data_IF_705181765963
#
_entry.id   IF_705181765963
#
_cell.length_a   1.000
_cell.length_b   1.000
_cell.length_c   1.000
_cell.angle_alpha   90.00
_cell.angle_beta   90.00
_cell.angle_gamma   90.00
#
_symmetry.space_group_name_H-M   'P 1'
#
loop_
_entity.id
_entity.type
_entity.pdbx_description
1 polymer ?
#
# COMPACT_ATOMS: atom_id res chain seq x y z
N UNK A 1 -13.40 -18.34 -23.70
CA UNK A 1 -13.34 -17.19 -23.11
C UNK A 1 -13.73 -18.14 -21.63
N UNK A 2 -12.29 -17.71 -20.58
CA UNK A 2 -12.18 -18.23 -19.20
C UNK A 2 -13.54 -17.87 -18.77
N UNK A 3 -14.18 -18.06 -17.72
CA UNK A 3 -15.38 -17.09 -16.91
C UNK A 3 -14.07 -16.59 -15.94
N UNK A 4 -15.06 -15.00 -15.57
CA UNK A 4 -14.29 -14.37 -14.48
C UNK A 4 -14.42 -14.84 -13.25
N UNK A 5 -13.20 -15.24 -13.06
CA UNK A 5 -12.78 -15.54 -11.56
C UNK A 5 -12.94 -14.26 -10.28
N UNK A 6 -13.62 -14.44 -9.45
CA UNK A 6 -13.39 -13.72 -8.36
C UNK A 6 -13.25 -14.53 -7.07
N UNK A 7 -11.76 -13.94 -6.27
CA UNK A 7 -11.36 -14.09 -5.05
C UNK A 7 -11.62 -12.69 -3.89
N UNK A 8 -12.72 -13.41 -3.01
CA UNK A 8 -12.98 -12.25 -1.62
C UNK A 8 -11.57 -12.16 -0.45
N UNK A 9 -11.02 -11.23 -0.72
CA UNK A 9 -9.56 -11.07 0.07
C UNK A 9 -9.90 -10.22 1.56
N UNK A 10 -11.23 -9.68 1.43
CA UNK A 10 -11.31 -9.00 2.93
C UNK A 10 -12.93 -8.78 2.57
N UNK A 11 -13.58 -8.44 4.09
CA UNK A 11 -15.03 -8.23 3.97
C UNK A 11 -15.20 -6.98 4.91
N UNK A 12 -16.12 -6.75 5.36
CA UNK A 12 -16.31 -5.14 5.91
C UNK A 12 -16.73 -6.23 7.13
N UNK A 13 -16.37 -6.06 8.96
CA UNK A 13 -16.69 -6.13 10.22
C UNK A 13 -15.94 -7.67 10.61
N UNK A 14 -15.41 -8.07 9.36
CA UNK A 14 -14.36 -9.08 9.75
C UNK A 14 -12.86 -9.03 9.96
N UNK A 15 -12.37 -9.98 10.31
CA UNK A 15 -10.81 -9.77 10.72
C UNK A 15 -10.26 -8.29 11.68
N UNK A 16 -10.93 -8.10 12.30
CA UNK A 16 -10.96 -6.96 13.04
C UNK A 16 -10.94 -5.70 12.74
N UNK A 17 -11.75 -5.80 11.52
CA UNK A 17 -12.09 -4.19 10.69
C UNK A 17 -13.41 -4.08 10.47
N UNK A 18 -13.84 -2.49 10.54
CA UNK A 18 -15.20 -2.68 10.63
C UNK A 18 -15.51 -2.18 8.83
N UNK A 19 -14.25 -2.06 7.98
CA UNK A 19 -14.27 -1.75 6.31
C UNK A 19 -12.91 -1.81 6.45
N UNK A 20 -12.42 -2.09 4.68
CA UNK A 20 -11.28 -1.98 3.58
C UNK A 20 -11.18 -0.67 2.83
N UNK A 21 -10.28 -0.12 2.81
CA UNK A 21 -10.72 0.89 1.67
C UNK A 21 -9.14 0.74 1.09
N UNK A 22 -9.32 2.10 -0.31
CA UNK A 22 -8.52 2.79 -0.32
C UNK A 22 -7.21 1.03 -1.43
N UNK A 23 -7.71 0.91 -2.06
CA UNK A 23 -7.24 -0.50 -2.64
C UNK A 23 -6.02 -0.32 -3.17
N UNK A 24 -4.96 -1.27 -3.41
CA UNK A 24 -4.17 -0.84 -4.83
C UNK A 24 -3.74 -2.47 -4.98
N UNK A 25 -3.28 -3.02 -6.24
CA UNK A 25 -2.43 -3.95 -6.85
C UNK A 25 -1.71 -4.32 -7.64
N UNK A 26 -0.54 -4.47 -7.55
CA UNK A 26 0.67 -4.94 -8.49
C UNK A 26 0.91 -6.39 -8.79
N UNK A 27 1.47 -6.83 -9.97
CA UNK A 27 2.02 -7.61 -10.27
C UNK A 27 3.68 -7.94 -10.22
N UNK A 28 4.74 -8.68 -9.52
CA UNK A 28 5.93 -8.17 -9.16
C UNK A 28 6.57 -8.56 -10.36
N UNK A 29 7.70 -8.46 -10.49
CA UNK A 29 8.75 -9.17 -11.73
C UNK A 29 8.70 -10.32 -11.72
N UNK A 30 8.45 -11.41 -10.65
CA UNK A 30 8.74 -12.65 -10.45
C UNK A 30 6.94 -13.31 -10.72
N UNK A 31 5.97 -12.11 -11.10
CA UNK A 31 4.65 -12.49 -11.33
C UNK A 31 3.95 -12.83 -9.79
N UNK A 32 4.14 -12.18 -8.86
CA UNK A 32 3.38 -12.32 -7.64
C UNK A 32 2.19 -11.14 -7.66
N UNK A 33 0.90 -11.63 -7.04
CA UNK A 33 -0.02 -10.37 -6.98
C UNK A 33 0.76 -10.19 -5.38
N UNK A 34 0.48 -8.70 -5.95
CA UNK A 34 0.40 -8.13 -4.37
C UNK A 34 -0.67 -7.08 -4.43
N UNK A 35 -1.69 -7.36 -3.33
CA UNK A 35 -2.95 -6.51 -2.88
C UNK A 35 -2.51 -5.78 -2.05
N UNK A 36 -2.82 -3.85 -1.43
CA UNK A 36 -2.96 -3.78 -0.76
C UNK A 36 -4.08 -3.21 0.06
N UNK A 37 -3.92 -2.72 1.00
CA UNK A 37 -5.28 -1.97 1.71
C UNK A 37 -5.33 -1.33 2.97
N UNK A 38 -6.42 -0.11 3.23
CA UNK A 38 -6.16 -0.30 4.78
C UNK A 38 -7.41 -0.52 5.19
N UNK A 39 -7.52 -1.79 6.47
CA UNK A 39 -8.06 -1.66 7.28
C UNK A 39 -8.11 -0.75 8.43
N UNK A 40 -9.50 -0.45 8.26
CA UNK A 40 -10.31 0.50 8.96
C UNK A 40 -11.02 0.09 10.19
N UNK A 41 -11.10 0.75 11.49
CA UNK A 41 -11.65 0.53 12.78
C UNK A 41 -12.43 2.02 12.84
N UNK A 42 -13.41 2.04 13.13
CA UNK A 42 -14.52 3.16 13.20
C UNK A 42 -13.84 3.85 14.93
N UNK A 43 -14.06 3.13 15.89
CA UNK A 43 -13.65 4.07 17.12
C UNK A 43 -12.11 4.05 16.92
N UNK A 44 -11.81 5.32 17.25
CA UNK A 44 -10.93 6.12 16.87
C UNK A 44 -10.42 6.33 16.04
N UNK A 45 -11.16 6.37 14.47
CA UNK A 45 -10.76 5.91 13.42
C UNK A 45 -9.22 5.71 13.00
N UNK A 46 -8.69 4.81 13.70
CA UNK A 46 -7.55 3.67 13.41
C UNK A 46 -8.00 2.86 12.17
N UNK A 47 -6.47 3.12 11.40
CA UNK A 47 -5.97 2.37 9.80
C UNK A 47 -4.89 1.66 10.21
N UNK A 48 -4.85 0.73 9.67
CA UNK A 48 -3.67 -0.64 9.52
C UNK A 48 -3.38 -0.45 8.23
N UNK A 49 -2.33 -0.35 7.46
CA UNK A 49 -1.79 -1.16 6.36
C UNK A 49 -1.68 -1.85 6.09
N UNK A 50 -2.56 -3.11 5.30
CA UNK A 50 -2.52 -4.55 5.16
C UNK A 50 -2.46 -4.79 3.51
N UNK A 51 -1.52 -6.39 3.69
CA UNK A 51 -0.98 -6.69 2.23
C UNK A 51 -1.59 -8.02 2.42
N UNK A 52 -1.91 -8.82 1.11
CA UNK A 52 -2.33 -9.68 0.83
C UNK A 52 -1.50 -10.32 -0.54
N UNK A 53 -0.60 -11.68 -0.42
CA UNK A 53 0.54 -12.31 -1.67
C UNK A 53 0.19 -13.09 -1.64
N UNK A 54 -0.14 -13.72 -3.91
CA UNK A 54 -0.82 -14.80 -3.96
C UNK A 54 0.64 -15.20 -5.04
N UNK A 55 0.74 -16.24 -5.00
CA UNK A 55 2.35 -16.63 -6.05
C UNK A 55 1.29 -17.57 -7.08
N UNK A 56 -0.01 -17.51 -7.21
CA UNK A 56 -0.48 -18.52 -7.59
C UNK A 56 -1.86 -18.31 -8.70
N UNK A 57 -1.56 -16.93 -9.80
CA UNK A 57 -2.31 -16.03 -10.38
C UNK A 57 -3.99 -15.64 -9.61
N UNK A 58 -3.63 -15.30 -8.42
CA UNK A 58 -5.07 -14.71 -7.13
C UNK A 58 -5.93 -16.22 -7.27
N UNK A 59 -5.37 -17.44 -7.16
CA UNK A 59 -6.17 -18.49 -7.09
C UNK A 59 -6.43 -18.80 -5.34
N UNK A 60 -4.97 -18.07 -4.58
CA UNK A 60 -4.96 -18.28 -3.17
C UNK A 60 -4.15 -17.05 -3.09
N UNK A 61 -4.25 -17.08 -1.75
CA UNK A 61 -3.60 -15.80 -0.89
C UNK A 61 -3.20 -16.10 0.30
N UNK A 62 -1.94 -15.65 0.33
CA UNK A 62 -1.24 -15.89 1.76
C UNK A 62 -1.64 -15.73 2.83
N UNK A 63 -1.67 -15.92 4.20
CA UNK A 63 -2.42 -15.42 5.71
C UNK A 63 -1.92 -13.44 5.41
N UNK A 64 -2.96 -12.67 5.64
CA UNK A 64 -2.91 -11.34 5.60
C UNK A 64 -1.30 -10.89 6.64
N UNK A 65 -0.74 -10.11 5.59
CA UNK A 65 0.34 -9.25 6.21
C UNK A 65 -0.29 -7.71 6.67
N UNK A 66 0.79 -7.23 7.74
CA UNK A 66 0.37 -5.99 8.86
C UNK A 66 1.81 -5.07 7.62
N UNK A 67 1.66 -4.36 7.27
CA UNK A 67 2.70 -3.43 6.05
C UNK A 67 2.93 -2.18 7.54
N UNK A 68 1.70 -1.46 8.22
CA UNK A 68 2.34 -0.38 8.87
C UNK A 68 0.84 -0.63 10.05
N UNK A 69 1.08 -0.15 11.40
CA UNK A 69 0.20 0.38 12.31
C UNK A 69 0.22 1.62 12.60
N UNK A 70 -0.39 2.06 12.83
CA UNK A 70 -0.64 3.70 13.68
C UNK A 70 -0.18 3.70 14.89
N UNK A 71 0.71 4.78 15.33
CA UNK A 71 1.09 4.89 16.67
C UNK A 71 0.07 5.96 17.27
N UNK A 72 -0.27 6.02 18.59
CA UNK A 72 -1.73 6.84 19.06
C UNK A 72 -1.44 7.65 18.55
N UNK A 73 -2.79 8.26 18.29
CA UNK A 73 -3.22 9.60 17.76
C UNK A 73 -2.59 9.95 16.17
N UNK A 74 -1.86 9.04 15.53
CA UNK A 74 -1.11 8.78 14.14
C UNK A 74 -3.02 7.94 13.11
N UNK A 75 -2.61 8.91 11.73
CA UNK A 75 -3.68 8.15 11.30
C UNK A 75 -2.63 7.86 10.05
N UNK A 76 -2.41 6.47 9.41
CA UNK A 76 -2.41 6.38 8.10
C UNK A 76 -2.89 6.20 7.54
N UNK A 77 -2.86 6.39 5.87
CA UNK A 77 -3.90 6.61 4.73
C UNK A 77 -2.67 5.98 3.53
N UNK A 78 -3.75 5.75 2.43
CA UNK A 78 -3.38 5.99 1.49
C UNK A 78 -2.31 5.06 0.74
N UNK A 79 -2.04 3.45 1.16
CA UNK A 79 -1.35 2.60 0.69
C UNK A 79 -1.12 2.71 -0.87
N UNK A 80 0.31 2.71 -1.66
CA UNK A 80 -0.03 2.20 -2.80
C UNK A 80 1.73 1.81 -2.89
N UNK A 81 1.47 0.75 -3.57
CA UNK A 81 2.69 -0.06 -4.20
C UNK A 81 3.11 0.33 -5.55
N UNK A 82 4.51 0.10 -5.43
CA UNK A 82 4.45 0.02 -7.02
C UNK A 82 6.07 -1.24 -7.46
N UNK A 83 5.55 -1.87 -7.92
CA UNK A 83 6.70 -3.22 -8.73
C UNK A 83 7.49 -2.60 -9.54
N UNK A 84 9.14 -2.83 -9.34
CA UNK A 84 10.28 -2.35 -10.09
C UNK A 84 10.55 -3.95 -11.10
N UNK A 85 11.43 -2.86 -12.34
CA UNK A 85 12.01 -4.07 -12.98
C UNK A 85 13.12 -4.88 -12.54
N UNK A 86 13.79 -4.61 -11.03
CA UNK A 86 14.75 -5.08 -10.64
C UNK A 86 14.16 -5.94 -9.33
N UNK A 87 13.22 -6.24 -9.48
CA UNK A 87 12.38 -7.19 -8.58
C UNK A 87 12.32 -6.36 -7.01
N UNK A 88 12.72 -4.95 -7.08
CA UNK A 88 12.11 -4.04 -5.77
C UNK A 88 10.67 -3.87 -5.80
N UNK A 89 9.46 -4.13 -4.71
CA UNK A 89 8.85 -3.20 -4.40
C UNK A 89 8.71 -2.16 -3.60
N UNK A 90 8.26 -1.11 -4.04
CA UNK A 90 8.17 -0.05 -2.99
C UNK A 90 6.99 0.01 -2.31
N UNK A 91 6.61 0.47 -1.45
CA UNK A 91 5.44 0.75 -0.70
C UNK A 91 5.35 1.76 -0.18
N UNK A 92 4.65 3.01 -0.72
CA UNK A 92 4.33 4.21 -0.31
C UNK A 92 3.08 4.20 0.59
N UNK A 93 3.36 5.68 1.75
CA UNK A 93 1.83 5.54 2.64
C UNK A 93 2.06 7.29 2.45
N UNK A 94 0.82 7.32 3.40
CA UNK A 94 0.81 8.97 3.91
C UNK A 94 0.28 9.02 5.57
N UNK A 95 1.01 9.61 6.20
CA UNK A 95 0.16 9.77 7.62
C UNK A 95 0.04 11.70 7.85
N UNK A 96 -1.21 11.70 8.48
CA UNK A 96 -1.77 13.06 8.53
C UNK A 96 -1.99 13.61 7.78
N UNK A 97 -2.84 13.51 6.56
CA UNK A 97 -2.29 14.38 5.15
C UNK A 97 -1.28 14.76 5.16
N UNK A 98 -0.30 14.92 5.90
CA UNK A 98 1.23 15.88 5.89
C UNK A 98 2.38 15.35 6.00
N UNK A 99 2.86 13.86 5.69
CA UNK A 99 3.72 13.16 5.81
C UNK A 99 3.27 12.14 4.91
N UNK A 100 4.71 11.90 4.01
CA UNK A 100 5.09 10.65 3.07
C UNK A 100 6.52 9.87 3.70
N UNK A 101 5.77 8.57 3.26
CA UNK A 101 6.84 7.57 4.36
C UNK A 101 7.15 6.29 2.88
N UNK A 102 8.29 5.80 2.59
CA UNK A 102 8.63 4.52 2.16
C UNK A 102 9.01 3.57 2.87
N UNK A 103 8.55 1.93 2.13
CA UNK A 103 9.39 0.67 2.72
C UNK A 103 10.16 0.54 1.17
N UNK A 104 10.94 -0.40 1.37
CA UNK A 104 11.58 -1.54 -0.11
C UNK A 104 11.21 -2.67 0.80
N UNK A 105 10.86 -3.69 -0.88
CA UNK A 105 10.76 -4.94 -0.41
C UNK A 105 11.87 -5.49 -0.97
N UNK A 106 13.05 -6.09 -0.97
CA UNK A 106 13.69 -7.06 -1.99
C UNK A 106 13.29 -8.65 -2.15
N UNK A 107 12.38 -9.05 -1.43
CA UNK A 107 12.18 -10.34 -1.22
C UNK A 107 10.80 -10.62 -1.76
N UNK A 108 10.58 -10.20 -3.16
CA UNK A 108 9.31 -10.03 -3.45
C UNK A 108 7.97 -10.22 -2.80
N UNK A 109 7.93 -9.10 -1.53
CA UNK A 109 6.90 -8.54 -1.26
C UNK A 109 6.50 -9.79 -0.11
N UNK A 110 7.79 -10.23 0.60
CA UNK A 110 7.00 -10.96 1.65
C UNK A 110 7.82 -10.15 2.85
N UNK A 111 8.71 -9.68 2.62
CA UNK A 111 9.13 -8.04 3.97
C UNK A 111 9.37 -7.00 3.29
N UNK A 112 9.02 -6.02 4.05
CA UNK A 112 9.32 -4.79 3.96
C UNK A 112 10.46 -4.26 4.76
N UNK A 113 11.52 -3.87 4.80
CA UNK A 113 12.66 -2.93 5.47
C UNK A 113 12.65 -1.33 6.17
N UNK A 114 13.32 -1.31 6.65
CA UNK A 114 12.74 -0.20 7.75
C UNK A 114 11.51 0.78 7.00
N UNK A 115 10.51 1.79 7.79
CA UNK A 115 10.08 2.81 7.14
C UNK A 115 11.08 4.08 7.02
N UNK A 116 11.15 5.05 5.59
CA UNK A 116 11.88 6.06 5.69
C UNK A 116 10.70 7.06 5.37
N UNK A 117 11.21 8.43 6.16
CA UNK A 117 10.56 9.34 5.82
C UNK A 117 10.76 10.56 4.44
N UNK A 118 10.05 10.59 3.35
CA UNK A 118 9.90 11.25 2.30
C UNK A 118 9.74 12.63 2.22
N UNK A 119 9.04 12.90 3.38
CA UNK A 119 8.15 14.37 3.93
C UNK A 119 8.87 15.31 2.93
N UNK A 120 10.38 15.55 3.26
CA UNK A 120 11.18 16.59 2.67
C UNK A 120 11.29 16.46 1.22
N UNK A 121 11.29 15.62 0.38
CA UNK A 121 11.46 15.62 -0.88
C UNK A 121 10.36 16.34 -1.59
N UNK A 122 8.76 16.07 -0.94
CA UNK A 122 7.71 16.91 -1.63
C UNK A 122 7.69 18.29 -0.58
N UNK A 123 8.59 19.06 0.44
CA UNK A 123 8.42 19.94 0.76
C UNK A 123 8.54 21.29 -0.01
N UNK A 124 9.33 20.87 -1.14
CA UNK A 124 9.53 21.62 -2.20
C UNK A 124 8.58 22.23 -3.03
N UNK A 125 7.70 21.35 -3.14
CA UNK A 125 6.48 21.86 -3.91
C UNK A 125 5.50 22.48 -2.97
N UNK A 126 5.51 22.41 -2.10
CA UNK A 126 4.99 22.99 -0.95
C UNK A 126 4.55 24.55 -0.95
N UNK A 127 6.11 25.02 -1.46
CA UNK A 127 6.25 26.89 -1.46
C UNK A 127 5.75 27.00 -2.53
N UNK A 128 5.54 26.05 -4.24
CA UNK A 128 4.93 26.62 -5.22
C UNK A 128 3.28 26.23 -5.14
N UNK A 129 2.95 25.60 -4.58
CA UNK A 129 1.53 25.34 -4.19
C UNK A 129 1.32 24.89 -2.97
N UNK A 130 0.69 26.22 -2.11
CA UNK A 130 0.13 25.53 -0.98
C UNK A 130 -1.22 24.79 -0.36
N UNK A 131 -0.68 23.44 -0.73
CA UNK A 131 -1.69 22.42 -0.53
C UNK A 131 -1.33 22.24 1.13
N UNK A 132 -2.39 22.02 1.62
CA UNK A 132 -2.31 21.45 2.92
C UNK A 132 -2.94 19.72 3.28
N UNK A 133 -3.37 19.19 1.78
CA UNK A 133 -3.42 17.61 2.22
C UNK A 133 -2.58 16.78 1.35
N UNK A 134 -2.13 16.06 1.66
CA UNK A 134 -1.76 15.12 0.58
C UNK A 134 -2.16 13.69 0.40
N UNK A 135 -2.18 13.21 -0.49
CA UNK A 135 -2.44 11.67 -0.65
C UNK A 135 -1.96 11.26 -2.31
N UNK A 136 -1.18 9.77 -2.20
CA UNK A 136 -1.14 9.15 -3.40
C UNK A 136 -1.35 8.23 -3.79
N UNK A 137 -2.49 7.92 -3.44
CA UNK A 137 -3.20 6.62 -3.93
C UNK A 137 -4.64 7.31 -3.82
N UNK A 138 -5.87 6.21 -4.02
CA UNK A 138 -5.62 4.56 -4.90
C UNK A 138 -5.33 4.64 -5.77
N UNK A 139 -4.83 2.85 -5.59
CA UNK A 139 -4.08 2.38 -6.80
C UNK A 139 -2.51 2.40 -6.80
N UNK A 140 -1.87 2.21 -8.23
CA UNK A 140 -0.42 1.58 -7.94
C UNK A 140 0.48 3.05 -8.95
N UNK A 141 1.43 2.77 -8.46
CA UNK A 141 2.68 3.67 -9.36
C UNK A 141 3.03 2.26 -10.43
N UNK A 142 4.09 3.27 -11.37
CA UNK A 142 4.62 2.56 -12.37
C UNK A 142 5.68 2.76 -12.77
N UNK A 143 6.63 1.88 -12.97
CA UNK A 143 8.12 2.52 -13.28
C UNK A 143 8.43 2.45 -14.96
N UNK A 144 8.63 3.61 -15.53
CA UNK A 144 8.82 3.80 -16.58
C UNK A 144 9.76 3.22 -17.63
N UNK A 145 10.06 3.17 -18.85
CA UNK A 145 10.79 2.58 -19.23
C UNK A 145 12.41 2.81 -19.43
N UNK A 146 12.72 4.05 -18.95
CA UNK A 146 14.19 5.01 -18.74
C UNK A 146 14.26 4.71 -16.92
N UNK A 147 13.55 4.05 -16.50
CA UNK A 147 13.87 3.80 -15.26
C UNK A 147 13.14 5.10 -13.82
N UNK A 148 12.65 5.53 -14.34
CA UNK A 148 11.49 6.94 -13.53
C UNK A 148 10.27 6.30 -12.77
#
# INVERSE_FOLDING_TARGET
MDALRKTLLAEGGQGGFDSYRVPGLVVTAAGTLLACCEGRVKEGDRRTLLLYRSTDDGATFAPRAVLAEPAPGQLLHNPMLLACKDGRVLLFWCSDYGHLYLRVSRDDGCTFGEARKLTGAIDGFRKEWPVTLWAIAPGHGVEMKNGT
#
